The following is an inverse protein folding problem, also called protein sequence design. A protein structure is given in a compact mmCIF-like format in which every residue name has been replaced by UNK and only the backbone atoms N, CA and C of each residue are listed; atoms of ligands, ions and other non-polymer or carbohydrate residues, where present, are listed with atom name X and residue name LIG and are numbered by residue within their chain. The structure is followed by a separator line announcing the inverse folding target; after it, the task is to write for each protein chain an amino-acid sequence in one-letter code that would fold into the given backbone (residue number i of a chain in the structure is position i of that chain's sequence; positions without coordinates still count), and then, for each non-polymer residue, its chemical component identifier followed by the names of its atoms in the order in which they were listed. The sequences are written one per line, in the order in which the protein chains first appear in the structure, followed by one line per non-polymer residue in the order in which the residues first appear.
data_IF_482370547457
#
_entry.id   IF_482370547457
#
_cell.length_a   1.000
_cell.length_b   1.000
_cell.length_c   1.000
_cell.angle_alpha   90.00
_cell.angle_beta   90.00
_cell.angle_gamma   90.00
#
_symmetry.space_group_name_H-M   'P 1'
#
loop_
_entity.id
_entity.type
_entity.pdbx_description
1 polymer ?
#
# COMPACT_ATOMS: atom_id res chain seq x y z
N UNK A 1 4.36 18.47 -32.48
CA UNK A 1 3.93 17.25 -31.66
C UNK A 1 4.70 16.95 -30.32
N UNK A 2 4.63 16.45 -29.11
CA UNK A 2 5.51 16.33 -28.33
C UNK A 2 5.48 14.53 -28.55
N UNK A 3 5.61 14.14 -29.14
CA UNK A 3 5.03 12.40 -29.13
C UNK A 3 6.33 11.94 -28.62
N UNK A 4 7.56 11.85 -29.29
CA UNK A 4 9.14 11.40 -28.70
C UNK A 4 9.58 11.83 -27.93
N UNK A 5 8.93 12.84 -26.85
CA UNK A 5 9.47 13.26 -25.62
C UNK A 5 8.98 12.27 -24.48
N UNK A 6 8.15 11.47 -24.75
CA UNK A 6 7.50 10.50 -23.98
C UNK A 6 8.51 9.45 -23.17
N UNK A 7 9.02 8.78 -24.05
CA UNK A 7 10.38 8.02 -23.75
C UNK A 7 11.16 8.27 -23.04
N UNK A 8 11.47 9.85 -23.01
CA UNK A 8 12.50 10.14 -22.07
C UNK A 8 12.27 9.70 -20.74
N UNK A 9 10.65 9.51 -20.21
CA UNK A 9 10.45 9.36 -18.83
C UNK A 9 10.05 8.09 -18.63
N UNK A 10 10.08 7.05 -19.46
CA UNK A 10 10.29 5.68 -19.41
C UNK A 10 11.67 4.63 -20.40
N UNK A 11 12.31 3.93 -18.90
CA UNK A 11 13.10 3.17 -19.29
C UNK A 11 13.25 2.42 -20.97
N UNK A 12 11.59 2.03 -20.54
CA UNK A 12 11.22 0.88 -21.41
C UNK A 12 9.80 1.44 -22.55
N UNK A 13 9.96 1.32 -23.83
CA UNK A 13 8.96 2.20 -24.71
C UNK A 13 8.36 1.25 -25.42
N UNK A 14 8.06 -0.24 -25.37
CA UNK A 14 7.14 -0.84 -26.62
C UNK A 14 5.79 -0.67 -26.27
N UNK A 15 5.17 -0.68 -25.16
CA UNK A 15 3.76 -0.24 -24.78
C UNK A 15 3.66 2.10 -25.90
N UNK A 16 4.75 2.56 -25.46
CA UNK A 16 4.62 3.88 -26.15
C UNK A 16 5.25 3.94 -27.74
N UNK A 17 5.98 2.97 -27.85
CA UNK A 17 5.96 2.37 -29.63
C UNK A 17 4.70 1.84 -30.05
N UNK A 18 3.96 1.56 -29.54
CA UNK A 18 2.29 1.10 -29.89
C UNK A 18 1.60 2.10 -29.65
N UNK A 19 1.55 3.22 -29.36
CA UNK A 19 0.66 3.75 -29.10
C UNK A 19 1.21 5.07 -30.15
N UNK A 20 2.83 5.09 -30.13
CA UNK A 20 3.25 6.49 -31.16
C UNK A 20 3.07 5.35 -32.43
N UNK A 21 2.72 4.32 -33.18
CA UNK A 21 2.70 3.64 -34.38
C UNK A 21 1.05 4.10 -34.60
N UNK A 22 0.01 3.06 -33.73
CA UNK A 22 -1.62 3.66 -34.16
C UNK A 22 -1.71 4.96 -34.17
N UNK A 23 -0.98 6.27 -33.12
CA UNK A 23 -1.34 7.20 -33.83
C UNK A 23 -0.90 7.98 -35.22
N UNK A 24 0.57 7.50 -35.79
CA UNK A 24 0.82 8.02 -37.28
C UNK A 24 -0.05 7.19 -38.34
N UNK A 25 -0.48 5.59 -37.60
CA UNK A 25 -1.74 5.30 -38.68
C UNK A 25 -2.78 5.95 -38.95
N UNK A 26 -3.39 6.49 -38.16
CA UNK A 26 -4.10 7.33 -37.56
C UNK A 26 -4.43 9.06 -38.06
N UNK A 27 -3.14 9.59 -38.61
CA UNK A 27 -3.12 10.70 -39.01
C UNK A 27 -3.04 11.30 -40.56
N UNK A 28 -4.72 11.56 -40.34
CA UNK A 28 -5.55 12.21 -41.35
C UNK A 28 -5.51 13.10 -41.06
N UNK A 29 -5.92 14.17 -41.70
CA UNK A 29 -6.47 15.29 -41.76
C UNK A 29 -7.66 15.66 -41.27
N UNK A 30 -8.50 15.09 -41.12
CA UNK A 30 -9.75 15.19 -40.47
C UNK A 30 -10.07 14.86 -38.57
N UNK A 31 -9.01 14.11 -38.75
CA UNK A 31 -8.49 13.39 -36.92
C UNK A 31 -7.29 14.05 -36.22
N UNK A 32 -6.48 14.66 -37.21
CA UNK A 32 -5.48 15.12 -36.27
C UNK A 32 -4.89 16.17 -35.30
N UNK A 33 -6.08 16.86 -35.06
CA UNK A 33 -6.56 17.49 -33.82
C UNK A 33 -6.75 17.01 -32.75
N UNK A 34 -8.03 15.72 -32.73
CA UNK A 34 -7.57 14.78 -31.55
C UNK A 34 -6.60 14.14 -31.05
N UNK A 35 -6.40 13.61 -32.32
CA UNK A 35 -4.75 12.78 -32.29
C UNK A 35 -3.95 13.27 -31.15
N UNK A 36 -3.70 14.73 -31.55
CA UNK A 36 -2.41 15.66 -30.81
C UNK A 36 -2.80 16.20 -29.42
N UNK A 37 -4.85 16.09 -29.26
CA UNK A 37 -5.04 16.31 -28.04
C UNK A 37 -4.82 14.65 -27.16
N UNK A 38 -5.19 13.97 -27.48
CA UNK A 38 -4.57 12.49 -26.63
C UNK A 38 -3.65 12.15 -26.32
N UNK A 39 -2.37 12.72 -27.65
CA UNK A 39 -1.16 12.58 -27.11
C UNK A 39 -1.00 13.94 -26.36
N UNK A 40 -0.86 15.13 -26.16
CA UNK A 40 -0.41 16.17 -25.62
C UNK A 40 -1.31 15.58 -24.02
N UNK A 41 -2.09 15.03 -23.62
CA UNK A 41 -2.81 14.43 -22.61
C UNK A 41 -1.75 13.15 -21.72
N UNK A 42 -1.97 12.58 -22.73
CA UNK A 42 -0.94 11.45 -22.22
C UNK A 42 0.75 11.92 -21.71
N UNK A 43 0.96 12.68 -22.66
CA UNK A 43 2.70 13.30 -21.98
C UNK A 43 2.49 13.99 -21.05
N UNK A 44 1.67 14.97 -21.00
CA UNK A 44 1.10 15.73 -19.55
C UNK A 44 1.03 14.56 -18.25
N UNK A 45 0.52 13.96 -18.40
CA UNK A 45 0.17 12.56 -17.67
C UNK A 45 1.17 11.88 -16.92
N UNK A 46 2.11 11.86 -18.17
CA UNK A 46 3.55 10.90 -17.85
C UNK A 46 4.59 12.00 -17.13
N UNK A 47 4.39 13.02 -18.15
CA UNK A 47 5.37 14.18 -17.28
C UNK A 47 5.32 14.24 -15.89
N UNK A 48 3.98 14.80 -15.36
CA UNK A 48 3.42 14.05 -13.90
C UNK A 48 3.76 13.43 -13.04
N UNK A 49 3.93 12.18 -13.56
CA UNK A 49 4.65 11.02 -12.96
C UNK A 49 6.22 11.22 -12.56
N UNK A 50 7.02 11.61 -13.46
CA UNK A 50 8.23 11.84 -13.78
C UNK A 50 9.27 10.75 -14.07
N UNK A 51 10.67 10.65 -13.88
CA UNK A 51 10.83 9.74 -14.46
C UNK A 51 11.05 8.31 -13.82
N UNK A 52 11.13 7.58 -14.22
CA UNK A 52 11.95 5.76 -13.89
C UNK A 52 13.41 5.83 -13.76
N UNK A 53 13.48 5.69 -12.42
CA UNK A 53 15.04 5.57 -12.78
C UNK A 53 15.48 3.89 -11.91
N UNK A 54 15.79 3.04 -12.63
CA UNK A 54 16.49 1.67 -12.47
C UNK A 54 16.85 1.28 -11.18
N UNK A 55 17.50 2.40 -10.96
CA UNK A 55 18.61 2.34 -9.10
C UNK A 55 18.12 2.85 -8.36
N UNK A 56 17.13 3.20 -8.54
CA UNK A 56 15.91 3.72 -7.50
C UNK A 56 14.23 3.36 -7.35
N UNK A 57 14.50 2.13 -6.15
CA UNK A 57 13.52 1.23 -6.90
C UNK A 57 11.89 2.56 -5.84
N UNK A 58 12.11 3.39 -5.21
CA UNK A 58 11.31 4.38 -5.04
C UNK A 58 10.29 5.21 -6.60
N UNK A 59 11.08 4.86 -7.37
CA UNK A 59 10.58 5.60 -8.35
C UNK A 59 9.94 4.55 -8.90
N UNK A 60 9.99 3.32 -9.36
CA UNK A 60 9.55 1.76 -9.95
C UNK A 60 8.08 2.09 -10.05
N UNK A 61 7.02 2.93 -8.74
CA UNK A 61 5.84 2.68 -9.11
C UNK A 61 5.49 3.16 -9.89
N UNK A 62 5.81 4.40 -10.30
CA UNK A 62 6.13 5.05 -11.69
C UNK A 62 5.17 4.27 -12.74
N UNK A 63 5.82 3.26 -13.13
CA UNK A 63 5.76 2.61 -14.14
C UNK A 63 3.98 2.45 -13.76
N UNK A 64 3.31 1.77 -12.78
CA UNK A 64 1.90 1.16 -12.81
C UNK A 64 0.96 2.67 -13.64
N UNK A 65 1.59 3.63 -13.20
CA UNK A 65 0.32 4.97 -13.58
C UNK A 65 0.94 5.10 -14.97
N UNK A 66 1.85 5.29 -15.29
CA UNK A 66 2.33 5.47 -16.83
C UNK A 66 1.97 4.54 -17.58
N UNK A 67 1.89 3.15 -17.08
CA UNK A 67 1.45 1.88 -18.17
C UNK A 67 -0.17 2.58 -18.13
N UNK A 68 -1.06 2.71 -16.67
CA UNK A 68 -2.58 3.18 -17.17
C UNK A 68 -2.41 4.40 -17.69
N UNK A 69 -1.53 5.27 -18.17
CA UNK A 69 -1.67 6.84 -18.67
C UNK A 69 -1.73 5.99 -20.45
N UNK A 70 -0.54 5.10 -20.85
CA UNK A 70 -0.54 4.68 -22.03
C UNK A 70 -1.58 4.00 -22.39
N UNK A 71 -2.11 3.08 -21.59
CA UNK A 71 -3.59 1.94 -22.06
C UNK A 71 -4.76 3.36 -22.69
N UNK A 72 -4.61 4.36 -21.69
CA UNK A 72 -5.83 5.11 -21.83
C UNK A 72 -5.85 6.09 -23.26
N UNK A 73 -4.52 6.35 -23.45
CA UNK A 73 -4.21 6.64 -24.48
C UNK A 73 -4.32 5.70 -25.94
N UNK A 74 -4.36 4.40 -25.87
CA UNK A 74 -4.86 3.47 -27.03
C UNK A 74 -6.05 3.52 -27.35
N UNK A 75 -6.98 3.00 -25.91
CA UNK A 75 -8.20 3.15 -25.87
C UNK A 75 -8.68 4.42 -26.50
N UNK A 76 -8.39 5.74 -26.44
CA UNK A 76 -8.87 6.73 -26.54
C UNK A 76 -8.98 6.80 -28.10
N UNK A 77 -7.41 6.54 -28.93
CA UNK A 77 -7.26 5.78 -30.39
C UNK A 77 -8.07 5.08 -30.62
N UNK A 78 -8.62 3.92 -30.15
CA UNK A 78 -9.57 2.70 -30.60
C UNK A 78 -10.43 3.26 -30.89
N UNK A 79 -11.39 4.49 -29.90
CA UNK A 79 -12.57 4.77 -29.89
C UNK A 79 -12.49 6.09 -31.59
N UNK A 80 -11.51 6.60 -32.20
CA UNK A 80 -11.28 7.13 -33.50
C UNK A 80 -11.74 6.06 -34.66
N UNK A 81 -10.88 5.06 -34.40
CA UNK A 81 -11.36 3.45 -35.51
C UNK A 81 -11.27 2.05 -34.71
N UNK A 82 -12.58 2.01 -34.77
CA UNK A 82 -12.51 1.04 -33.59
C UNK A 82 -11.93 -0.41 -34.31
N UNK A 83 -11.30 -1.48 -33.32
CA UNK A 83 -10.60 -2.46 -33.84
C UNK A 83 -9.02 -1.98 -34.51
N UNK A 84 -8.82 -0.74 -34.23
CA UNK A 84 -7.28 -0.13 -35.14
C UNK A 84 -6.29 -0.87 -33.80
N UNK A 85 -7.02 -0.28 -32.02
CA UNK A 85 -5.98 -1.32 -30.79
C UNK A 85 -6.38 -2.55 -30.94
N UNK A 86 -5.95 -3.72 -30.11
CA UNK A 86 -5.68 -4.63 -30.26
C UNK A 86 -5.72 -5.16 -28.50
N UNK A 87 -6.70 -5.56 -27.58
CA UNK A 87 -6.14 -5.33 -26.28
C UNK A 87 -4.95 -6.59 -25.76
N UNK A 88 -4.87 -7.53 -26.79
CA UNK A 88 -4.18 -8.78 -26.89
C UNK A 88 -2.48 -7.92 -27.17
N UNK A 89 -2.74 -7.05 -28.15
CA UNK A 89 -1.28 -6.24 -28.72
C UNK A 89 -0.71 -5.50 -27.36
N UNK A 90 -1.67 -4.61 -26.85
CA UNK A 90 -1.59 -3.79 -25.02
C UNK A 90 -0.81 -4.89 -24.50
N UNK A 91 -1.09 -5.99 -24.43
CA UNK A 91 -1.16 -6.36 -22.86
C UNK A 91 0.46 -7.53 -23.56
N UNK A 92 0.77 -7.75 -24.19
CA UNK A 92 2.09 -7.80 -24.66
C UNK A 92 3.16 -6.93 -24.20
N UNK A 93 2.64 -5.89 -25.18
CA UNK A 93 3.79 -4.98 -24.89
C UNK A 93 4.29 -4.53 -23.50
N UNK A 94 3.07 -4.35 -22.76
CA UNK A 94 3.28 -4.51 -21.23
C UNK A 94 4.37 -5.45 -20.18
N UNK A 95 3.83 -6.73 -20.89
CA UNK A 95 4.42 -7.75 -20.77
C UNK A 95 6.29 -7.54 -21.16
N UNK A 96 6.31 -7.20 -22.35
CA UNK A 96 7.69 -7.27 -22.51
C UNK A 96 8.10 -6.02 -22.15
N UNK A 97 7.61 -4.56 -21.93
CA UNK A 97 8.03 -3.41 -20.81
C UNK A 97 8.67 -4.06 -19.34
N UNK A 98 7.54 -5.50 -18.80
CA UNK A 98 7.63 -5.44 -17.68
C UNK A 98 8.96 -6.12 -17.62
N UNK A 99 9.52 -7.36 -18.44
CA UNK A 99 9.96 -8.18 -18.39
C UNK A 99 11.85 -7.67 -18.61
N UNK A 100 11.65 -6.73 -19.48
CA UNK A 100 13.08 -5.87 -19.99
C UNK A 100 13.00 -5.07 -18.25
N UNK A 101 12.26 -4.60 -17.81
CA UNK A 101 12.86 -3.77 -16.72
C UNK A 101 13.06 -4.46 -15.87
N UNK A 102 12.37 -5.93 -15.26
CA UNK A 102 12.64 -6.61 -14.27
C UNK A 102 14.41 -6.99 -14.81
N UNK A 103 14.47 -7.64 -15.96
CA UNK A 103 16.07 -7.92 -15.95
C UNK A 103 17.16 -6.93 -15.85
N UNK A 104 16.38 -5.34 -16.10
CA UNK A 104 17.74 -4.46 -15.87
C UNK A 104 17.96 -4.03 -13.98
N UNK A 105 16.98 -4.16 -13.35
CA UNK A 105 16.36 -4.61 -11.96
C UNK A 105 17.29 -5.18 -11.39
N UNK A 106 16.97 -6.45 -11.78
CA UNK A 106 18.13 -7.55 -11.14
C UNK A 106 19.21 -7.65 -11.73
N UNK A 107 19.77 -6.65 -12.56
CA UNK A 107 21.61 -6.44 -12.80
C UNK A 107 21.85 -5.23 -12.13
N UNK A 108 20.59 -4.36 -11.67
CA UNK A 108 21.33 -2.77 -11.46
C UNK A 108 21.33 -2.82 -10.31
N UNK A 109 20.12 -4.22 -9.42
CA UNK A 109 20.29 -3.93 -7.81
C UNK A 109 20.63 -5.78 -7.29
N UNK A 110 21.77 -5.57 -6.10
CA UNK A 110 22.50 -6.68 -5.90
C UNK A 110 21.54 -7.84 -5.32
N UNK A 111 21.52 -9.18 -6.09
CA UNK A 111 20.73 -10.32 -5.89
C UNK A 111 20.23 -10.31 -3.89
N UNK A 112 21.43 -9.93 -2.96
CA UNK A 112 21.07 -9.39 -1.98
C UNK A 112 20.10 -8.70 -1.31
N UNK A 113 19.38 -8.05 -1.86
CA UNK A 113 18.41 -7.01 -1.87
C UNK A 113 17.31 -7.54 -2.44
N UNK A 114 16.68 -8.72 -3.51
CA UNK A 114 15.44 -9.05 -3.97
C UNK A 114 14.61 -10.37 -3.57
N UNK A 115 14.82 -10.59 -2.57
CA UNK A 115 14.46 -12.00 -2.47
C UNK A 115 13.31 -12.40 -1.22
N UNK A 116 13.00 -11.36 -0.68
CA UNK A 116 12.19 -11.70 0.20
C UNK A 116 10.44 -11.65 -0.64
N UNK A 117 9.68 -12.34 -0.90
CA UNK A 117 8.41 -11.99 -0.99
C UNK A 117 8.00 -11.47 0.09
N UNK A 118 7.46 -10.45 0.06
CA UNK A 118 6.31 -9.19 0.80
C UNK A 118 4.63 -9.61 0.75
N UNK A 119 4.28 -9.83 1.03
CA UNK A 119 3.16 -10.27 1.31
C UNK A 119 2.34 -9.36 2.66
N UNK A 120 1.21 -8.42 1.82
CA UNK A 120 1.21 -7.15 2.34
C UNK A 120 -0.59 -7.79 3.39
N UNK A 121 -0.66 -7.28 4.38
CA UNK A 121 -2.34 -7.55 4.73
C UNK A 121 -2.97 -6.70 5.28
N UNK A 122 -4.38 -6.27 5.05
CA UNK A 122 -4.89 -5.17 5.82
C UNK A 122 -5.75 -5.29 7.45
N UNK A 123 -4.73 -5.15 8.30
CA UNK A 123 -5.32 -4.83 9.65
C UNK A 123 -7.13 -4.77 10.37
N UNK A 124 -7.21 -3.90 9.21
CA UNK A 124 -8.61 -3.80 8.99
C UNK A 124 -10.03 -4.98 9.09
N UNK A 125 -8.89 -5.96 7.93
CA UNK A 125 -9.72 -7.15 7.48
C UNK A 125 -8.56 -7.78 7.24
N UNK A 126 -8.63 -8.49 8.57
CA UNK A 126 -7.95 -9.92 8.40
C UNK A 126 -8.38 -11.40 8.15
N UNK A 127 -9.34 -10.94 7.12
CA UNK A 127 -10.12 -11.74 6.29
C UNK A 127 -9.74 -11.99 4.81
N UNK A 128 -8.99 -10.71 4.65
CA UNK A 128 -8.76 -10.38 3.44
C UNK A 128 -7.69 -10.96 2.93
N UNK A 129 -6.93 -11.70 1.74
CA UNK A 129 -6.55 -12.69 1.36
C UNK A 129 -4.88 -11.86 1.14
N UNK A 130 -3.79 -11.89 1.81
CA UNK A 130 -2.30 -11.09 1.62
C UNK A 130 -2.13 -10.82 0.12
N UNK A 131 -1.97 -9.49 0.25
CA UNK A 131 -1.63 -9.18 -1.25
C UNK A 131 -0.21 -9.31 -1.91
N UNK A 132 0.21 -9.62 -2.70
CA UNK A 132 1.57 -9.66 -2.94
C UNK A 132 1.91 -8.43 -4.06
N UNK A 133 2.77 -7.08 -4.29
CA UNK A 133 3.78 -6.20 -4.60
C UNK A 133 4.03 -7.33 -5.96
N UNK A 134 3.81 -6.52 -7.12
CA UNK A 134 4.51 -7.98 -8.47
C UNK A 134 6.00 -7.34 -7.96
N UNK A 135 7.17 -8.51 -8.38
CA UNK A 135 8.36 -8.75 -8.23
C UNK A 135 9.07 -7.70 -8.71
N UNK A 136 9.01 -7.37 -10.17
CA UNK A 136 9.08 -6.22 -11.01
C UNK A 136 9.71 -4.66 -10.45
N UNK A 137 9.09 -4.75 -9.35
CA UNK A 137 8.96 -3.15 -8.27
C UNK A 137 10.02 -2.96 -7.37
N UNK A 138 10.90 -4.01 -6.89
CA UNK A 138 11.87 -4.42 -6.49
C UNK A 138 11.57 -3.82 -4.93
N UNK A 139 10.63 -3.45 -4.50
CA UNK A 139 10.31 -3.06 -3.29
C UNK A 139 10.72 -3.32 -2.10
N UNK A 140 11.55 -2.49 -1.35
CA UNK A 140 12.29 -2.92 -0.20
C UNK A 140 12.32 -1.93 0.90
N UNK A 141 11.68 -0.72 0.77
CA UNK A 141 11.54 0.00 1.89
C UNK A 141 10.03 0.32 2.54
N UNK A 142 9.95 0.64 3.21
CA UNK A 142 8.28 1.11 3.81
C UNK A 142 7.36 2.22 3.03
N UNK A 143 8.07 3.12 2.44
CA UNK A 143 7.65 4.37 1.70
C UNK A 143 7.57 3.99 0.24
N UNK A 144 8.17 2.70 0.15
CA UNK A 144 7.76 1.98 -1.52
C UNK A 144 6.55 1.44 -1.73
N UNK A 145 6.12 0.40 0.00
CA UNK A 145 5.48 -0.27 -0.07
C UNK A 145 4.20 0.86 -0.25
N UNK A 146 4.05 1.42 0.97
CA UNK A 146 3.16 2.63 0.84
C UNK A 146 2.63 3.32 -0.67
N UNK A 147 3.98 3.80 -1.38
CA UNK A 147 3.75 4.33 -2.82
C UNK A 147 3.21 3.16 -3.69
N UNK A 148 3.12 2.03 -3.31
CA UNK A 148 2.52 0.72 -4.41
C UNK A 148 1.16 0.98 -3.84
N UNK A 149 0.72 0.43 -2.49
CA UNK A 149 -0.84 1.01 -2.27
C UNK A 149 -1.68 1.86 -2.33
N UNK A 150 -0.98 3.07 -2.14
CA UNK A 150 -2.28 4.21 -3.04
C UNK A 150 -2.09 3.99 -4.79
N UNK A 151 -1.15 3.90 -5.44
CA UNK A 151 -1.44 3.87 -6.71
C UNK A 151 -1.78 2.58 -7.12
N UNK A 152 -2.39 1.75 -6.22
CA UNK A 152 -3.39 0.62 -6.33
C UNK A 152 -4.78 1.04 -5.95
N UNK A 153 -4.81 2.30 -5.22
CA UNK A 153 -6.05 2.41 -4.54
C UNK A 153 -6.51 1.45 -3.71
N UNK A 154 -5.41 0.26 -3.01
CA UNK A 154 -5.62 0.13 -1.81
C UNK A 154 -6.17 0.62 -0.68
N UNK A 155 -5.07 1.74 -0.03
CA UNK A 155 -4.96 2.79 0.96
C UNK A 155 -4.60 4.16 0.29
N UNK A 156 -5.02 5.09 0.87
CA UNK A 156 -4.61 6.72 0.55
C UNK A 156 -3.69 7.34 1.49
N UNK A 157 -3.69 6.42 2.31
CA UNK A 157 -3.07 6.63 3.78
C UNK A 157 -2.51 5.39 4.57
N UNK A 158 -1.57 4.91 3.85
CA UNK A 158 -0.95 3.42 4.07
C UNK A 158 -0.16 3.72 5.07
N UNK A 159 0.15 3.79 7.17
CA UNK A 159 1.09 3.19 7.33
C UNK A 159 1.22 1.50 7.87
N UNK A 160 2.81 1.22 7.75
CA UNK A 160 3.35 -0.52 7.90
C UNK A 160 3.58 -0.82 9.36
N UNK A 161 3.22 -1.86 9.73
CA UNK A 161 3.73 -3.01 10.80
C UNK A 161 4.13 -4.01 10.15
N UNK A 162 5.15 -4.06 10.75
CA UNK A 162 5.85 -5.25 11.26
C UNK A 162 5.35 -6.80 12.03
N UNK A 163 5.03 -7.68 11.79
CA UNK A 163 4.41 -8.46 12.42
C UNK A 163 5.45 -9.45 12.85
N UNK A 164 5.15 -9.85 14.05
CA UNK A 164 6.59 -10.79 14.74
C UNK A 164 5.81 -11.93 15.52
N UNK A 165 6.45 -13.66 16.45
CA UNK A 165 6.08 -14.34 16.48
C UNK A 165 7.03 -14.49 17.60
N UNK A 166 6.22 -15.20 18.95
CA UNK A 166 6.95 -15.46 19.91
C UNK A 166 7.89 -14.65 20.64
N UNK A 167 7.16 -13.25 20.52
CA UNK A 167 7.71 -12.02 21.54
C UNK A 167 7.33 -12.03 23.15
N UNK A 168 6.02 -12.81 23.05
CA UNK A 168 5.50 -13.04 24.57
C UNK A 168 5.05 -14.29 24.73
N UNK A 169 4.39 -14.77 26.09
CA UNK A 169 3.96 -15.67 26.89
C UNK A 169 2.67 -15.78 26.94
N UNK A 170 1.69 -13.89 26.77
CA UNK A 170 0.46 -13.98 27.28
C UNK A 170 -0.38 -14.78 26.01
N UNK A 171 -0.13 -15.21 24.94
CA UNK A 171 -1.09 -15.98 23.94
C UNK A 171 -0.10 -17.11 23.60
N UNK A 172 -0.72 -18.30 23.05
CA UNK A 172 0.04 -19.42 22.34
C UNK A 172 0.88 -18.65 20.99
N UNK A 173 0.19 -17.70 20.55
CA UNK A 173 0.81 -17.48 19.18
C UNK A 173 1.86 -16.56 19.61
N UNK A 174 2.09 -15.64 20.30
CA UNK A 174 2.92 -14.77 20.87
C UNK A 174 3.37 -13.68 20.04
N UNK A 175 2.29 -13.03 19.61
CA UNK A 175 2.49 -12.24 18.22
C UNK A 175 2.45 -11.02 18.43
N UNK A 176 3.33 -9.59 17.85
CA UNK A 176 3.22 -8.67 18.22
C UNK A 176 3.56 -7.65 17.04
N UNK A 177 3.60 -6.31 17.05
CA UNK A 177 3.64 -5.71 15.68
C UNK A 177 4.59 -4.29 16.00
N UNK A 178 5.39 -3.99 15.62
CA UNK A 178 6.25 -2.88 15.69
C UNK A 178 5.66 -1.84 14.51
N UNK A 179 5.87 -0.64 14.80
CA UNK A 179 5.57 0.49 13.66
C UNK A 179 6.69 0.78 13.11
N UNK A 180 6.81 0.57 11.26
CA UNK A 180 7.62 0.71 10.85
C UNK A 180 7.65 2.03 10.07
N UNK A 181 8.96 2.57 10.35
CA UNK A 181 9.20 3.75 9.56
C UNK A 181 9.20 4.24 8.14
N UNK A 182 9.20 5.16 7.77
CA UNK A 182 9.19 5.30 6.29
C UNK A 182 10.65 4.83 5.28
N UNK A 183 11.31 4.74 6.10
CA UNK A 183 12.93 4.86 5.12
C UNK A 183 13.79 3.18 5.77
N UNK A 184 12.86 2.74 6.54
CA UNK A 184 13.06 1.34 7.26
C UNK A 184 13.00 0.46 6.12
N UNK A 185 14.34 -0.50 6.13
CA UNK A 185 13.92 -1.74 5.43
C UNK A 185 12.93 -2.94 6.09
N UNK A 186 11.70 -3.41 4.69
CA UNK A 186 10.93 -4.35 5.39
C UNK A 186 10.84 -5.68 4.67
N UNK A 187 12.44 -5.67 3.62
CA UNK A 187 12.56 -7.74 3.33
C UNK A 187 12.63 -8.14 4.93
N UNK A 188 12.51 -9.40 4.11
CA UNK A 188 12.20 -10.43 5.37
C UNK A 188 11.28 -10.60 6.66
N UNK A 189 10.53 -9.17 6.65
CA UNK A 189 9.57 -9.17 7.16
C UNK A 189 8.25 -9.82 6.93
N UNK A 190 7.43 -9.94 7.71
CA UNK A 190 5.99 -9.86 7.48
C UNK A 190 5.57 -8.48 8.28
N UNK A 191 4.61 -7.48 6.64
CA UNK A 191 4.24 -6.72 7.16
C UNK A 191 2.31 -6.53 6.85
N UNK A 192 1.74 -5.65 7.58
CA UNK A 192 0.58 -5.42 7.56
C UNK A 192 0.19 -3.84 7.83
N UNK A 193 -0.47 -3.67 6.85
CA UNK A 193 -0.77 -1.68 7.24
C UNK A 193 -1.92 -1.70 7.41
N UNK A 194 -2.13 -0.13 7.89
CA UNK A 194 -3.59 0.28 8.20
C UNK A 194 -4.04 2.10 7.35
N UNK A 195 -4.84 1.54 6.77
CA UNK A 195 -5.56 2.99 5.72
C UNK A 195 -6.20 4.05 6.93
N UNK A 196 -4.69 4.97 7.15
CA UNK A 196 -5.66 6.32 8.22
C UNK A 196 -6.77 6.80 7.67
N UNK A 197 -6.87 7.10 6.51
CA UNK A 197 -7.70 7.82 5.88
C UNK A 197 -9.68 7.53 6.41
N UNK A 198 -9.31 6.05 6.94
CA UNK A 198 -10.31 5.98 8.09
C UNK A 198 -10.85 6.81 9.02
N UNK A 199 -10.39 7.69 9.07
CA UNK A 199 -10.32 8.70 10.64
C UNK A 199 -9.93 8.65 11.33
N UNK A 200 -8.53 8.06 11.34
CA UNK A 200 -7.50 7.79 12.74
C UNK A 200 -6.81 8.86 13.15
N UNK A 201 -6.92 9.48 13.97
CA UNK A 201 -6.51 11.28 14.41
C UNK A 201 -5.11 10.62 15.23
N UNK A 202 -4.98 9.79 15.96
CA UNK A 202 -4.84 8.71 16.94
C UNK A 202 -4.61 7.08 17.52
N UNK A 203 -3.83 6.50 17.46
CA UNK A 203 -4.05 4.91 17.15
C UNK A 203 -2.57 4.21 18.05
N UNK A 204 -3.33 3.37 18.72
CA UNK A 204 -2.41 1.98 18.49
C UNK A 204 -3.03 0.62 17.98
N UNK A 205 -2.20 -0.28 18.45
CA UNK A 205 -2.60 -1.59 17.53
C UNK A 205 -2.81 -2.54 18.83
N UNK A 206 -3.93 -2.65 18.75
CA UNK A 206 -4.17 -3.80 20.15
C UNK A 206 -3.93 -5.44 19.80
N UNK A 207 -3.36 -6.06 20.75
CA UNK A 207 -3.86 -7.61 20.16
C UNK A 207 -4.93 -8.07 20.98
N UNK A 208 -6.16 -8.72 19.84
CA UNK A 208 -7.19 -9.42 20.36
C UNK A 208 -6.87 -10.53 20.49
N UNK A 209 -6.66 -11.33 21.19
CA UNK A 209 -6.97 -12.78 21.52
C UNK A 209 -8.35 -13.41 21.43
N UNK A 210 -8.47 -14.03 20.52
CA UNK A 210 -9.98 -14.81 20.48
C UNK A 210 -9.90 -15.91 19.50
N UNK A 211 -10.54 -17.03 20.55
CA UNK A 211 -10.62 -18.23 20.08
C UNK A 211 -9.49 -18.80 19.74
N UNK A 212 -8.32 -18.57 20.36
CA UNK A 212 -7.23 -19.38 20.23
C UNK A 212 -6.09 -18.75 19.69
N UNK A 213 -6.73 -17.40 18.61
CA UNK A 213 -5.66 -16.40 17.89
C UNK A 213 -5.94 -15.21 17.96
N UNK A 214 -4.86 -14.61 17.50
CA UNK A 214 -4.56 -13.71 17.74
C UNK A 214 -4.55 -12.62 16.59
N UNK A 215 -5.64 -11.67 16.67
CA UNK A 215 -5.65 -11.03 15.72
C UNK A 215 -5.20 -9.12 16.16
N UNK A 216 -4.40 -8.30 14.93
CA UNK A 216 -4.23 -7.30 15.17
C UNK A 216 -5.22 -6.38 14.87
N UNK A 217 -5.22 -5.79 15.74
CA UNK A 217 -6.85 -4.26 16.05
C UNK A 217 -6.33 -2.87 15.62
N UNK A 218 -6.21 -2.15 15.16
CA UNK A 218 -6.35 -0.49 15.49
C UNK A 218 -7.24 -0.07 16.46
N UNK A 219 -7.04 0.55 17.02
CA UNK A 219 -8.08 1.51 18.02
C UNK A 219 -7.70 2.71 18.08
N UNK A 220 -8.39 3.56 17.50
CA UNK A 220 -8.32 5.38 17.90
C UNK A 220 -8.10 5.25 19.47
N UNK A 221 -7.23 6.01 19.43
CA UNK A 221 -7.23 7.03 21.12
C UNK A 221 -7.61 8.77 20.82
N UNK A 222 -7.87 8.67 22.07
CA UNK A 222 -7.91 10.60 21.68
C UNK A 222 -6.97 11.39 21.80
N UNK A 223 -6.59 12.61 21.64
CA UNK A 223 -5.52 13.38 21.97
C UNK A 223 -5.16 13.50 23.62
N UNK A 224 -4.07 13.76 23.64
CA UNK A 224 -3.56 13.96 25.29
C UNK A 224 -4.58 15.57 25.76
N UNK A 225 -5.64 14.69 26.69
CA UNK A 225 -6.46 15.40 27.45
C UNK A 225 -7.64 15.82 26.76
N UNK A 226 -8.15 15.12 26.03
CA UNK A 226 -9.66 15.36 25.12
C UNK A 226 -10.03 13.77 26.26
N UNK A 227 -11.78 14.17 26.05
CA UNK A 227 -12.49 12.73 26.90
C UNK A 227 -12.33 11.87 25.72
N UNK A 228 -12.25 10.27 26.03
CA UNK A 228 -12.29 9.41 25.10
C UNK A 228 -13.71 8.89 24.40
N UNK A 229 -14.54 9.38 25.14
CA UNK A 229 -16.01 9.19 24.53
C UNK A 229 -16.67 9.90 24.97
N UNK A 230 -17.70 10.47 24.08
CA UNK A 230 -19.08 10.89 24.27
C UNK A 230 -19.72 10.82 26.11
N UNK A 231 -19.39 9.57 26.10
CA UNK A 231 -20.51 9.45 27.21
C UNK A 231 -19.48 8.61 28.69
N UNK A 232 -18.24 9.78 28.50
CA UNK A 232 -17.01 9.79 29.80
C UNK A 232 -16.69 7.74 30.31
N UNK A 233 -16.29 7.34 28.85
CA UNK A 233 -15.85 6.09 29.17
C UNK A 233 -14.89 6.28 30.74
N UNK A 234 -14.74 6.19 31.41
CA UNK A 234 -13.71 6.16 32.52
C UNK A 234 -12.73 5.58 32.73
N UNK A 235 -12.95 4.37 32.41
CA UNK A 235 -11.91 2.85 32.37
C UNK A 235 -11.68 2.27 30.81
N UNK A 236 -11.02 1.80 31.00
CA UNK A 236 -10.35 1.25 29.71
C UNK A 236 -10.96 -0.37 29.19
N UNK A 237 -11.79 -1.05 30.26
CA UNK A 237 -12.58 -1.82 30.24
C UNK A 237 -13.99 -1.83 29.25
N UNK A 238 -14.39 -0.50 29.47
CA UNK A 238 -15.91 0.18 29.38
C UNK A 238 -15.78 0.81 27.73
N UNK A 239 -14.27 1.40 27.70
CA UNK A 239 -13.82 1.80 26.38
C UNK A 239 -13.88 0.90 25.20
N UNK A 240 -12.85 0.10 25.70
CA UNK A 240 -12.68 -1.53 24.47
C UNK A 240 -14.25 -2.06 24.16
N UNK A 241 -15.15 -2.68 25.39
CA UNK A 241 -16.30 -2.81 25.38
C UNK A 241 -17.35 -2.12 24.40
N UNK A 242 -17.03 -0.80 24.10
CA UNK A 242 -18.21 -0.03 23.09
C UNK A 242 -17.19 -0.07 22.00
N UNK A 243 -15.90 0.20 21.49
CA UNK A 243 -15.48 -0.01 20.52
C UNK A 243 -15.15 -1.46 19.59
N UNK A 244 -15.47 -2.38 20.16
CA UNK A 244 -15.33 -3.54 19.85
C UNK A 244 -16.78 -4.58 19.84
N UNK A 245 -18.10 -4.09 19.77
CA UNK A 245 -18.88 -4.84 20.24
C UNK A 245 -19.34 -5.50 18.84
N UNK A 246 -20.27 -6.40 18.93
CA UNK A 246 -20.48 -6.87 19.88
C UNK A 246 -19.55 -7.81 20.46
N UNK A 247 -18.52 -8.02 20.94
CA UNK A 247 -17.55 -9.16 21.54
C UNK A 247 -17.52 -8.58 23.19
N UNK A 248 -17.63 -9.58 23.58
CA UNK A 248 -17.40 -9.56 25.41
C UNK A 248 -15.78 -9.51 25.64
N UNK A 249 -15.50 -8.18 26.35
CA UNK A 249 -14.43 -8.12 26.78
C UNK A 249 -14.36 -8.74 28.49
N UNK A 250 -12.42 -9.52 28.08
CA UNK A 250 -12.70 -10.71 29.53
C UNK A 250 -11.74 -9.98 30.46
N UNK A 251 -10.70 -9.15 29.81
CA UNK A 251 -9.45 -8.95 30.17
C UNK A 251 -8.60 -7.87 29.18
N UNK A 252 -8.11 -6.87 30.07
CA UNK A 252 -6.96 -6.29 29.22
C UNK A 252 -5.95 -6.44 29.82
N UNK A 253 -4.55 -6.68 29.27
CA UNK A 253 -3.24 -6.39 29.90
C UNK A 253 -2.06 -6.12 29.29
N UNK A 254 -1.27 -5.49 29.88
CA UNK A 254 -0.10 -4.79 28.95
C UNK A 254 1.05 -5.95 28.73
N UNK A 255 1.65 -6.09 27.74
CA UNK A 255 2.19 -7.31 26.63
C UNK A 255 3.72 -7.05 27.60
N UNK A 256 4.44 -6.08 27.86
CA UNK A 256 5.55 -6.07 28.55
C UNK A 256 5.56 -6.18 30.02
N UNK A 257 4.56 -5.66 30.44
CA UNK A 257 5.03 -5.48 32.07
C UNK A 257 3.28 -6.62 32.76
N UNK A 258 3.27 -6.91 31.99
CA UNK A 258 1.51 -8.30 32.20
C UNK A 258 1.30 -7.34 33.01
N UNK A 259 0.88 -6.57 33.20
CA UNK A 259 0.05 -5.38 34.40
C UNK A 259 -1.51 -5.29 33.62
N UNK A 260 -2.20 -6.00 34.40
CA UNK A 260 -3.92 -5.93 34.12
C UNK A 260 -4.35 -4.70 34.08
N UNK A 261 -4.55 -3.98 33.24
CA UNK A 261 -5.37 -2.70 33.02
C UNK A 261 -6.32 -2.42 32.67
N UNK A 262 -7.49 -3.71 32.82
CA UNK A 262 -8.60 -3.92 32.81
C UNK A 262 -9.39 -2.65 33.17
N UNK A 263 -9.47 -2.52 34.36
CA UNK A 263 -10.04 -1.10 35.31
C UNK A 263 -9.32 -0.20 35.27
N UNK A 264 -8.52 0.32 34.90
CA UNK A 264 -7.48 1.39 34.87
C UNK A 264 -8.31 2.76 34.08
N UNK A 265 -7.30 3.98 34.33
CA UNK A 265 -8.59 5.10 34.21
C UNK A 265 -8.11 4.53 32.43
N UNK A 266 -8.60 5.35 31.31
CA UNK A 266 -8.26 5.75 30.40
C UNK A 266 -7.63 6.56 30.60
N UNK A 267 -6.50 6.88 30.30
CA UNK A 267 -5.69 8.22 30.00
C UNK A 267 -4.49 7.70 29.24
N UNK A 268 -4.25 8.87 27.92
CA UNK A 268 -3.38 8.72 26.65
C UNK A 268 -1.55 8.35 27.21
N UNK A 269 -1.37 8.71 28.67
CA UNK A 269 -0.27 8.75 29.14
C UNK A 269 -0.01 7.11 29.08
N UNK A 270 -0.81 6.29 29.67
CA UNK A 270 -0.59 4.82 29.22
C UNK A 270 -0.79 4.04 28.27
N UNK A 271 -0.48 4.82 27.13
CA UNK A 271 -0.13 4.10 25.66
C UNK A 271 0.63 5.44 25.08
N UNK A 272 1.61 4.49 24.58
CA UNK A 272 2.46 5.56 23.21
C UNK A 272 1.96 5.50 21.74
N UNK A 273 1.69 6.19 21.17
CA UNK A 273 1.31 6.59 19.53
C UNK A 273 1.59 5.49 19.05
N UNK A 274 0.76 4.59 18.16
CA UNK A 274 1.45 3.78 17.35
C UNK A 274 2.49 2.61 18.43
N UNK A 275 1.98 2.38 19.20
CA UNK A 275 2.36 1.36 20.24
C UNK A 275 2.11 0.09 19.57
N UNK A 276 1.98 -1.10 20.10
CA UNK A 276 1.32 -2.18 20.50
C UNK A 276 2.12 -3.01 21.77
N UNK A 277 1.82 -2.46 22.90
CA UNK A 277 1.84 -2.74 24.22
C UNK A 277 0.48 -3.38 24.71
N UNK A 278 -0.60 -3.30 24.39
CA UNK A 278 -1.89 -4.13 25.08
C UNK A 278 -2.65 -5.47 24.34
N UNK A 279 -2.55 -6.60 24.68
CA UNK A 279 -3.55 -7.55 24.51
C UNK A 279 -5.28 -7.51 25.41
N UNK A 280 -5.95 -8.09 24.68
CA UNK A 280 -7.39 -7.59 24.85
C UNK A 280 -7.61 -9.22 24.63
N UNK A 281 -7.96 -9.72 26.04
CA UNK A 281 -9.14 -10.95 25.83
C UNK A 281 -10.24 -10.82 25.90
N UNK A 282 -10.67 -11.32 24.64
CA UNK A 282 -11.99 -11.58 23.92
C UNK A 282 -12.59 -13.01 24.72
N UNK A 283 -14.43 -12.85 24.83
CA UNK A 283 -15.01 -14.02 25.15
C UNK A 283 -16.29 -14.22 24.45
#
# INVERSE_FOLDING_TARGET
MKLNQISTYMPYTAQFQLLKRISLELADRKTTDTIRSIISQAYADIEMQGHIVIRDPSTHIRRLEQVKVLQWGLMELDKLKPGIYKPTEGDATIQQDAHDFQMAVDQAIPVNQTTDEVIIYDMLDPMCPGRQPPKVLGLSKCKEICGYLKAEGIANQPELWSRHQNLHALTPEGRSWTFVKREEDIRGKFVEFINLARRFTSYIVVLLHQDQRDIARPIEIPFPGDPCCSRACRRLGQHFQELLQPRRIQRAVTINEKQDVYDSIFDTGLFDVRSNDLCIYCG
#
